data_IF_641592258462
#
_entry.id   IF_641592258462
#
_cell.length_a   1.000
_cell.length_b   1.000
_cell.length_c   1.000
_cell.angle_alpha   90.00
_cell.angle_beta   90.00
_cell.angle_gamma   90.00
#
_symmetry.space_group_name_H-M   'P 1'
#
loop_
_entity.id
_entity.type
_entity.pdbx_description
1 polymer ?
#
# COMPACT_ATOMS: atom_id res chain seq x y z
N UNK A 1 0.43 -17.75 -3.57
CA UNK A 1 0.33 -18.67 -5.05
C UNK A 1 1.72 -18.78 -5.51
N UNK A 2 1.95 -20.22 -6.20
CA UNK A 2 2.85 -20.50 -7.00
C UNK A 2 2.91 -20.51 -8.18
N UNK A 3 3.69 -19.97 -9.14
CA UNK A 3 3.71 -19.84 -10.76
C UNK A 3 3.44 -21.12 -11.18
N UNK A 4 2.94 -21.74 -12.08
CA UNK A 4 3.18 -23.07 -12.30
C UNK A 4 3.80 -22.90 -13.65
N UNK A 5 4.85 -22.00 -14.23
CA UNK A 5 5.12 -21.31 -15.45
C UNK A 5 6.94 -21.59 -15.51
N UNK A 6 7.49 -20.90 -16.22
CA UNK A 6 8.55 -20.67 -16.15
C UNK A 6 9.20 -19.25 -15.82
N UNK A 7 10.38 -18.71 -14.84
CA UNK A 7 10.71 -17.07 -15.45
C UNK A 7 10.92 -16.72 -15.94
N UNK A 8 11.00 -15.56 -16.11
CA UNK A 8 11.59 -14.92 -17.60
C UNK A 8 13.08 -14.64 -17.20
N UNK A 9 13.80 -15.05 -18.54
CA UNK A 9 15.17 -14.51 -18.18
C UNK A 9 15.74 -12.43 -17.92
N UNK A 10 16.11 -12.18 -17.15
CA UNK A 10 16.22 -11.04 -16.61
C UNK A 10 15.25 -11.00 -15.16
N UNK A 11 14.23 -11.69 -14.99
CA UNK A 11 13.34 -11.63 -14.04
C UNK A 11 14.17 -11.50 -12.42
N UNK A 12 13.78 -10.98 -11.43
CA UNK A 12 14.18 -11.09 -9.85
C UNK A 12 12.97 -12.25 -9.38
N UNK A 13 13.72 -13.57 -8.40
CA UNK A 13 13.22 -14.43 -8.26
C UNK A 13 13.63 -14.61 -6.97
N UNK A 14 12.79 -15.16 -6.03
CA UNK A 14 12.78 -15.42 -4.09
C UNK A 14 13.19 -16.51 -4.28
N UNK A 15 13.84 -17.30 -3.81
CA UNK A 15 14.42 -18.83 -3.23
C UNK A 15 14.99 -18.77 -2.07
N UNK A 16 15.38 -20.11 -2.08
CA UNK A 16 15.67 -20.48 -0.92
C UNK A 16 16.83 -21.49 -0.78
N UNK A 17 17.85 -21.21 -0.33
CA UNK A 17 18.93 -22.26 -0.67
C UNK A 17 18.82 -23.53 -0.17
N UNK A 18 18.69 -24.24 -1.04
CA UNK A 18 18.65 -25.77 -0.52
C UNK A 18 19.65 -26.72 -0.69
N UNK A 19 20.81 -26.68 -1.21
CA UNK A 19 21.83 -27.09 -1.24
C UNK A 19 23.39 -26.46 -2.10
N UNK A 20 24.58 -26.68 -1.13
CA UNK A 20 25.70 -25.88 -1.27
C UNK A 20 26.92 -26.81 -1.70
N UNK A 21 27.14 -26.62 -3.29
CA UNK A 21 28.37 -27.37 -3.56
C UNK A 21 29.89 -26.73 -4.15
N UNK A 22 30.61 -27.12 -3.95
CA UNK A 22 31.71 -26.52 -4.28
C UNK A 22 31.83 -25.57 -5.83
N UNK A 23 30.70 -26.20 -6.40
CA UNK A 23 30.92 -25.13 -7.96
C UNK A 23 29.60 -24.06 -7.87
N UNK A 24 28.58 -24.20 -6.88
CA UNK A 24 27.81 -23.65 -6.71
C UNK A 24 26.45 -23.95 -5.84
N UNK A 25 25.53 -23.52 -5.95
CA UNK A 25 24.48 -23.33 -5.33
C UNK A 25 22.82 -23.23 -6.05
N UNK A 26 22.43 -24.51 -5.14
CA UNK A 26 20.83 -24.91 -5.55
C UNK A 26 19.70 -24.02 -4.80
N UNK A 27 19.23 -23.08 -5.27
CA UNK A 27 18.13 -22.76 -4.83
C UNK A 27 17.04 -22.84 -5.51
N UNK A 28 15.40 -23.50 -4.32
CA UNK A 28 14.55 -23.56 -4.57
C UNK A 28 13.42 -22.46 -5.02
N UNK A 29 12.69 -21.95 -5.65
CA UNK A 29 12.37 -21.28 -6.37
C UNK A 29 11.00 -20.90 -5.20
N UNK A 30 10.59 -19.75 -4.63
CA UNK A 30 9.59 -19.72 -3.87
C UNK A 30 8.15 -19.25 -4.41
N UNK A 31 8.69 -18.59 -5.86
CA UNK A 31 7.44 -18.02 -5.96
C UNK A 31 6.92 -18.97 -7.39
N UNK A 32 7.55 -20.30 -8.11
CA UNK A 32 7.31 -21.14 -8.56
C UNK A 32 7.39 -22.87 -8.36
N UNK A 33 6.37 -23.30 -9.04
CA UNK A 33 6.14 -24.32 -8.33
C UNK A 33 7.23 -25.84 -8.81
N UNK A 34 7.54 -26.23 -7.88
CA UNK A 34 8.46 -26.99 -8.19
C UNK A 34 9.85 -26.99 -9.30
N UNK A 35 10.54 -25.48 -9.34
CA UNK A 35 11.45 -25.00 -9.86
C UNK A 35 12.52 -24.76 -9.15
N UNK A 36 13.98 -25.39 -9.62
CA UNK A 36 15.05 -25.28 -8.89
C UNK A 36 16.02 -24.64 -9.73
N UNK A 37 16.97 -24.08 -9.75
CA UNK A 37 17.72 -23.26 -10.38
C UNK A 37 19.05 -22.92 -9.54
N UNK A 38 20.47 -22.84 -10.40
CA UNK A 38 21.44 -23.22 -9.92
C UNK A 38 22.70 -21.64 -9.97
N UNK A 39 22.74 -21.56 -8.93
CA UNK A 39 24.03 -20.31 -9.12
C UNK A 39 25.20 -20.85 -9.01
N UNK A 40 26.18 -20.51 -10.08
CA UNK A 40 27.56 -20.98 -10.30
C UNK A 40 28.04 -20.36 -9.42
N UNK A 41 29.56 -20.90 -8.77
CA UNK A 41 30.24 -20.12 -7.39
C UNK A 41 31.12 -19.09 -8.36
N UNK A 42 30.81 -18.22 -9.61
CA UNK A 42 30.94 -17.03 -10.18
C UNK A 42 29.84 -15.92 -9.90
N UNK A 43 29.08 -16.37 -9.80
CA UNK A 43 27.54 -15.58 -9.84
C UNK A 43 26.83 -15.67 -7.99
N UNK A 44 27.84 -16.09 -7.19
CA UNK A 44 27.36 -16.17 -6.07
C UNK A 44 27.57 -14.43 -5.19
N UNK A 45 29.06 -13.93 -5.29
CA UNK A 45 29.38 -12.87 -4.98
C UNK A 45 30.27 -12.48 -6.04
N UNK A 46 30.71 -10.87 -6.10
CA UNK A 46 31.81 -10.30 -6.74
C UNK A 46 32.97 -10.62 -6.26
N UNK A 47 34.34 -11.00 -7.28
CA UNK A 47 35.36 -11.30 -6.46
C UNK A 47 36.03 -12.93 -6.53
N UNK A 48 36.86 -13.22 -6.07
CA UNK A 48 37.52 -14.67 -5.92
C UNK A 48 36.65 -14.98 -4.81
N UNK A 49 35.97 -16.44 -4.72
CA UNK A 49 35.38 -16.75 -3.39
C UNK A 49 36.32 -17.78 -3.27
N UNK A 50 36.60 -18.26 -2.52
CA UNK A 50 37.72 -19.14 -1.54
C UNK A 50 36.40 -20.24 -1.10
N UNK A 51 35.11 -19.97 -0.50
CA UNK A 51 34.26 -21.13 -0.38
C UNK A 51 32.91 -20.47 -0.07
N UNK A 52 32.18 -21.22 -0.97
CA UNK A 52 31.05 -20.36 -1.09
C UNK A 52 30.30 -20.55 -0.08
N UNK A 53 30.22 -21.39 1.13
CA UNK A 53 29.64 -20.91 2.40
C UNK A 53 29.97 -20.11 3.36
N UNK A 54 30.82 -19.39 2.95
CA UNK A 54 31.05 -17.84 3.82
C UNK A 54 30.31 -16.58 3.17
N UNK A 55 30.02 -17.20 2.14
CA UNK A 55 28.99 -16.25 1.48
C UNK A 55 27.12 -16.54 1.57
N UNK A 56 27.11 -18.06 1.65
CA UNK A 56 25.22 -18.56 1.86
C UNK A 56 25.34 -19.64 2.58
N UNK A 57 23.95 -19.53 3.30
CA UNK A 57 23.94 -20.55 4.42
C UNK A 57 22.33 -21.51 3.76
N UNK A 58 22.48 -23.26 3.97
CA UNK A 58 21.55 -23.54 3.39
C UNK A 58 19.97 -23.17 4.30
N UNK A 59 18.86 -22.79 3.74
CA UNK A 59 17.70 -22.69 4.41
C UNK A 59 17.82 -20.91 4.47
N UNK A 60 18.88 -20.34 3.47
CA UNK A 60 18.37 -18.75 3.58
C UNK A 60 17.77 -18.21 2.61
N UNK A 61 16.82 -17.58 2.45
CA UNK A 61 16.11 -16.81 1.55
C UNK A 61 16.56 -15.90 1.01
N UNK A 62 17.29 -15.33 -0.64
CA UNK A 62 18.10 -14.57 -1.19
C UNK A 62 17.30 -14.45 -2.37
N UNK A 63 17.12 -13.81 -3.11
CA UNK A 63 16.86 -13.04 -4.04
C UNK A 63 18.25 -12.98 -5.04
N UNK A 64 17.14 -13.50 -6.47
CA UNK A 64 18.43 -13.88 -7.65
C UNK A 64 17.95 -13.30 -8.48
N UNK A 65 18.54 -13.22 -9.98
CA UNK A 65 18.33 -12.51 -11.03
C UNK A 65 18.09 -13.74 -11.78
N UNK A 66 17.72 -14.25 -12.27
CA UNK A 66 17.40 -15.19 -14.06
C UNK A 66 18.51 -15.02 -14.80
N UNK A 67 19.20 -15.35 -15.34
CA UNK A 67 20.35 -15.55 -16.24
C UNK A 67 19.85 -15.95 -17.76
N UNK A 68 19.46 -17.54 -17.78
CA UNK A 68 18.91 -18.41 -18.67
C UNK A 68 18.04 -19.21 -17.81
N UNK A 69 16.99 -19.45 -19.04
CA UNK A 69 16.09 -20.92 -18.94
C UNK A 69 16.28 -21.83 -19.71
N UNK A 70 16.60 -22.59 -19.55
CA UNK A 70 16.16 -24.51 -20.57
C UNK A 70 15.52 -24.91 -20.21
N UNK A 71 13.90 -25.17 -20.61
CA UNK A 71 12.98 -25.67 -20.13
C UNK A 71 13.02 -26.95 -20.83
N UNK A 72 14.23 -27.63 -21.59
CA UNK A 72 13.99 -29.33 -22.53
C UNK A 72 15.08 -29.43 -20.96
N UNK A 73 16.12 -29.31 -20.83
CA UNK A 73 16.92 -29.87 -19.53
C UNK A 73 16.17 -29.36 -18.26
N UNK A 74 15.33 -28.47 -17.70
CA UNK A 74 14.82 -28.38 -16.88
C UNK A 74 15.53 -27.36 -15.99
N UNK A 75 16.68 -26.87 -16.61
CA UNK A 75 17.79 -25.56 -16.10
C UNK A 75 17.66 -24.83 -16.08
N UNK A 76 17.43 -23.37 -15.04
CA UNK A 76 17.49 -22.30 -14.58
C UNK A 76 18.62 -21.54 -13.82
N UNK A 77 19.61 -20.84 -14.65
CA UNK A 77 21.17 -20.78 -14.10
C UNK A 77 20.19 -19.57 -13.76
N UNK A 78 21.47 -18.76 -12.37
CA UNK A 78 20.92 -17.94 -11.13
C UNK A 78 21.76 -17.11 -10.84
N UNK A 79 21.78 -15.65 -10.51
CA UNK A 79 23.04 -14.68 -10.07
C UNK A 79 22.41 -14.06 -8.83
N UNK A 80 23.51 -14.42 -8.05
CA UNK A 80 22.84 -13.13 -6.43
C UNK A 80 24.03 -12.09 -6.91
N UNK A 81 25.00 -12.09 -7.45
CA UNK A 81 25.65 -11.35 -7.35
C UNK A 81 25.28 -10.01 -8.13
N UNK A 82 24.47 -10.25 -9.19
CA UNK A 82 23.74 -9.33 -10.07
C UNK A 82 22.43 -8.40 -9.53
N UNK A 83 22.16 -8.83 -8.08
CA UNK A 83 21.25 -8.48 -7.60
C UNK A 83 21.79 -7.16 -6.51
N UNK A 84 21.50 -5.90 -7.00
CA UNK A 84 21.45 -4.82 -5.55
C UNK A 84 20.78 -4.64 -4.16
N UNK A 85 21.41 -4.17 -3.12
CA UNK A 85 20.79 -3.85 -2.14
C UNK A 85 18.70 -3.36 -2.30
N UNK A 86 18.97 -2.45 -3.10
CA UNK A 86 17.73 -2.06 -3.22
C UNK A 86 16.83 -2.72 -4.10
N UNK A 87 16.88 -3.61 -4.92
CA UNK A 87 16.45 -4.74 -5.86
C UNK A 87 16.15 -5.50 -4.89
N UNK A 88 17.06 -6.35 -4.24
CA UNK A 88 17.27 -7.09 -3.10
C UNK A 88 15.93 -6.59 -2.42
N UNK A 89 16.06 -5.80 -1.27
CA UNK A 89 15.01 -5.08 -0.36
C UNK A 89 13.39 -4.80 -0.93
N UNK A 90 13.26 -4.65 -1.99
CA UNK A 90 11.79 -4.39 -2.77
C UNK A 90 11.47 -5.78 -3.19
N UNK A 91 12.31 -6.58 -3.90
CA UNK A 91 11.58 -7.82 -4.11
C UNK A 91 11.25 -8.51 -2.64
N UNK A 92 11.90 -8.52 -1.87
CA UNK A 92 11.86 -9.47 -0.48
C UNK A 92 10.48 -8.72 0.02
N UNK A 93 10.53 -7.54 -0.14
CA UNK A 93 9.19 -6.50 0.37
C UNK A 93 7.83 -7.26 -0.72
N UNK A 94 7.93 -7.34 -1.63
CA UNK A 94 6.85 -7.69 -2.75
C UNK A 94 6.34 -9.08 -2.61
N UNK A 95 7.24 -9.70 -2.11
CA UNK A 95 7.44 -11.02 -1.88
C UNK A 95 6.35 -11.17 -0.42
N UNK A 96 6.57 -10.94 0.34
CA UNK A 96 6.05 -10.76 1.65
C UNK A 96 4.59 -10.20 1.83
N UNK A 97 4.43 -9.06 1.19
CA UNK A 97 2.95 -8.65 0.73
C UNK A 97 2.27 -9.40 -0.19
N UNK A 98 2.62 -10.51 -1.28
CA UNK A 98 2.02 -11.30 -1.83
C UNK A 98 1.70 -12.63 -1.09
N UNK A 99 2.49 -12.98 -0.21
CA UNK A 99 2.47 -14.24 0.80
C UNK A 99 1.23 -13.83 1.76
N UNK A 100 0.81 -12.23 2.33
CA UNK A 100 -0.03 -11.89 3.06
C UNK A 100 -1.03 -11.70 2.00
N UNK A 101 -1.46 -11.43 0.85
CA UNK A 101 -2.48 -11.14 0.54
C UNK A 101 -3.09 -12.63 0.22
N UNK A 102 -2.16 -13.62 -0.19
CA UNK A 102 -2.26 -15.12 -0.35
C UNK A 102 -3.72 -15.75 0.92
N UNK A 103 -3.21 -15.07 1.90
CA UNK A 103 -3.65 -15.78 3.40
C UNK A 103 -4.71 -14.65 3.14
N UNK A 104 -4.97 -13.61 2.92
CA UNK A 104 -6.22 -12.43 2.92
C UNK A 104 -7.39 -13.46 2.30
N UNK A 105 -6.59 -13.61 0.74
CA UNK A 105 -7.24 -14.43 0.15
C UNK A 105 -8.57 -15.83 0.66
N UNK A 106 -7.48 -16.49 1.43
CA UNK A 106 -8.09 -17.73 2.17
C UNK A 106 -9.02 -17.32 3.50
N UNK A 107 -8.86 -15.73 4.28
CA UNK A 107 -9.67 -15.39 5.29
C UNK A 107 -11.12 -14.86 4.32
N UNK A 108 -11.14 -13.90 3.10
CA UNK A 108 -12.20 -13.58 2.72
C UNK A 108 -13.61 -14.65 1.85
N UNK A 109 -12.46 -15.91 1.47
CA UNK A 109 -13.57 -16.71 0.48
C UNK A 109 -13.52 -18.11 1.09
N UNK A 110 -12.47 -18.36 2.52
CA UNK A 110 -12.94 -19.76 3.40
C UNK A 110 -11.24 -20.50 3.03
N UNK A 111 -10.68 -21.35 3.56
CA UNK A 111 -9.88 -22.44 3.29
C UNK A 111 -10.60 -23.56 2.27
N UNK A 112 -11.78 -23.56 2.20
CA UNK A 112 -12.26 -24.28 1.27
C UNK A 112 -12.31 -23.57 -0.30
N UNK A 113 -12.24 -22.78 -0.75
CA UNK A 113 -12.34 -21.64 -1.70
C UNK A 113 -11.30 -23.21 -3.34
N UNK A 114 -12.52 -22.79 -3.96
CA UNK A 114 -12.19 -23.76 -5.17
C UNK A 114 -10.99 -22.66 -6.20
N UNK A 115 -10.60 -23.84 -6.40
CA UNK A 115 -9.12 -23.43 -7.65
C UNK A 115 -9.83 -22.65 -8.37
N UNK A 116 -11.01 -22.35 -9.43
CA UNK A 116 -11.02 -21.87 -10.56
C UNK A 116 -12.42 -20.33 -9.61
N UNK A 117 -12.51 -20.28 -8.72
CA UNK A 117 -12.43 -19.19 -7.91
C UNK A 117 -11.75 -18.21 -7.82
N UNK A 118 -10.59 -19.04 -6.83
CA UNK A 118 -9.54 -18.51 -7.10
C UNK A 118 -8.83 -17.83 -7.67
N UNK A 119 -8.50 -18.58 -8.54
CA UNK A 119 -8.16 -18.07 -9.76
C UNK A 119 -8.42 -16.82 -10.56
N UNK A 120 -10.42 -16.90 -10.76
CA UNK A 120 -10.74 -15.60 -10.64
C UNK A 120 -11.01 -14.41 -10.36
N UNK A 121 -10.82 -14.56 -8.86
CA UNK A 121 -10.60 -13.26 -7.95
C UNK A 121 -8.98 -12.79 -8.34
N UNK A 122 -7.83 -13.73 -8.16
CA UNK A 122 -6.65 -13.22 -8.60
C UNK A 122 -6.16 -12.67 -9.47
N UNK A 123 -6.93 -13.37 -11.00
CA UNK A 123 -6.73 -12.39 -12.04
C UNK A 123 -7.09 -11.16 -12.41
N UNK A 124 -8.57 -11.08 -11.62
CA UNK A 124 -8.79 -9.83 -11.57
C UNK A 124 -8.26 -8.59 -10.81
N UNK A 125 -7.47 -8.87 -9.84
CA UNK A 125 -6.75 -8.40 -9.00
C UNK A 125 -5.47 -7.80 -9.52
N UNK A 126 -4.88 -8.77 -10.20
CA UNK A 126 -3.74 -8.91 -10.85
C UNK A 126 -3.84 -7.65 -12.59
N UNK A 127 -4.87 -7.64 -13.23
CA UNK A 127 -5.09 -6.98 -14.22
C UNK A 127 -5.39 -5.70 -13.87
N UNK A 128 -6.10 -5.15 -12.82
CA UNK A 128 -6.59 -4.28 -12.68
C UNK A 128 -5.69 -3.73 -11.31
N UNK A 129 -4.91 -3.92 -10.92
CA UNK A 129 -3.50 -3.23 -9.98
C UNK A 129 -2.54 -4.11 -9.89
N UNK A 130 -1.73 -4.74 -10.37
CA UNK A 130 -0.64 -5.13 -10.99
C UNK A 130 -0.09 -6.07 -9.37
N UNK A 131 -1.03 -5.97 -8.26
CA UNK A 131 -0.91 -7.09 -7.84
C UNK A 131 -1.90 -7.78 -6.54
N UNK A 132 -1.86 -8.77 -6.44
CA UNK A 132 -3.10 -9.08 -5.24
C UNK A 132 -3.18 -8.34 -3.65
N UNK A 133 -2.05 -8.16 -3.23
CA UNK A 133 -1.77 -7.36 -2.59
C UNK A 133 -2.25 -5.71 -2.50
N UNK A 134 -1.92 -5.02 -3.50
CA UNK A 134 -2.51 -3.31 -4.15
C UNK A 134 -3.97 -3.61 -4.26
N UNK A 135 -4.55 -4.71 -4.77
CA UNK A 135 -5.90 -4.92 -4.94
C UNK A 135 -6.43 -4.85 -3.36
N UNK A 136 -6.03 -5.83 -2.77
CA UNK A 136 -6.50 -5.44 -0.89
C UNK A 136 -6.23 -4.03 -0.52
N UNK A 137 -5.16 -3.54 -0.86
CA UNK A 137 -4.85 -2.15 -0.17
C UNK A 137 -5.52 -1.24 -0.40
N UNK A 138 -6.10 -0.64 -1.97
CA UNK A 138 -7.09 -0.39 -2.62
C UNK A 138 -8.16 -0.51 -2.29
N UNK A 139 -8.50 -1.72 -1.78
CA UNK A 139 -9.99 -1.90 -1.01
C UNK A 139 -9.95 -1.59 0.20
N UNK A 140 -9.36 -1.60 1.00
CA UNK A 140 -9.10 -1.37 2.21
C UNK A 140 -9.52 0.60 2.45
N UNK A 141 -8.81 1.48 1.34
CA UNK A 141 -8.61 2.92 1.67
C UNK A 141 -10.31 3.20 1.00
N UNK A 142 -10.45 2.61 -0.03
CA UNK A 142 -11.50 3.34 -0.97
C UNK A 142 -12.63 2.71 -0.78
N UNK A 143 -12.75 1.27 -0.43
CA UNK A 143 -13.78 0.32 0.09
C UNK A 143 -14.25 -0.11 -1.40
N UNK A 144 -15.67 -0.18 -1.59
CA UNK A 144 -16.50 -0.95 -3.27
C UNK A 144 -16.15 -0.43 -4.10
N UNK A 145 -16.11 1.01 -3.99
CA UNK A 145 -15.42 1.85 -5.61
C UNK A 145 -14.08 1.66 -6.23
N UNK A 146 -13.24 1.03 -5.21
CA UNK A 146 -11.65 0.77 -5.78
C UNK A 146 -11.79 -0.33 -6.85
N UNK A 147 -13.25 -1.44 -6.39
CA UNK A 147 -13.09 -2.61 -7.37
C UNK A 147 -14.27 -2.64 -8.22
N UNK A 148 -14.89 -1.42 -8.89
CA UNK A 148 -15.79 -1.18 -10.16
C UNK A 148 -15.02 -1.52 -11.18
N UNK A 149 -13.61 -1.25 -11.32
CA UNK A 149 -13.49 -1.81 -12.84
C UNK A 149 -12.78 -3.44 -13.00
N UNK A 150 -12.86 -4.16 -12.03
CA UNK A 150 -12.99 -5.35 -12.09
C UNK A 150 -14.29 -5.99 -12.33
N UNK A 151 -14.40 -7.23 -12.66
CA UNK A 151 -15.42 -8.28 -13.22
C UNK A 151 -15.99 -9.59 -11.80
N UNK A 152 -15.75 -8.87 -10.50
CA UNK A 152 -15.87 -9.80 -9.27
C UNK A 152 -17.33 -9.66 -9.11
N UNK A 153 -18.21 -10.48 -8.71
CA UNK A 153 -19.69 -10.54 -8.01
C UNK A 153 -19.87 -9.49 -6.47
N UNK A 154 -20.70 -9.30 -6.72
CA UNK A 154 -21.05 -8.08 -5.47
C UNK A 154 -20.85 -8.85 -3.63
N UNK A 155 -20.81 -10.00 -3.70
CA UNK A 155 -20.53 -10.94 -2.63
C UNK A 155 -19.19 -10.46 -2.86
N UNK A 156 -18.24 -11.19 -3.70
CA UNK A 156 -17.00 -11.30 -3.44
C UNK A 156 -16.34 -10.00 -3.25
N UNK A 157 -16.48 -8.45 -3.59
CA UNK A 157 -16.32 -7.59 -3.73
C UNK A 157 -16.49 -7.00 -1.89
N UNK A 158 -17.71 -7.63 -1.17
CA UNK A 158 -18.40 -7.00 -0.23
C UNK A 158 -17.43 -8.08 0.82
N UNK A 159 -17.20 -9.18 0.71
CA UNK A 159 -16.06 -9.85 1.49
C UNK A 159 -14.28 -9.91 1.06
N UNK A 160 -14.21 -9.05 -0.08
CA UNK A 160 -12.69 -8.42 -0.76
C UNK A 160 -12.61 -7.24 0.51
N UNK A 161 -13.39 -6.32 0.68
CA UNK A 161 -13.31 -5.05 1.29
C UNK A 161 -13.65 -5.27 2.86
N UNK A 162 -14.07 -6.05 3.57
CA UNK A 162 -14.49 -6.47 4.53
C UNK A 162 -12.83 -7.24 5.46
N UNK A 163 -12.32 -8.19 4.58
CA UNK A 163 -11.20 -8.56 4.94
C UNK A 163 -10.04 -7.76 4.31
N UNK A 164 -9.98 -6.72 3.93
CA UNK A 164 -8.96 -6.13 3.73
C UNK A 164 -9.19 -4.63 4.62
N UNK A 165 -10.25 -4.43 5.23
CA UNK A 165 -10.69 -3.34 6.11
C UNK A 165 -10.03 -3.82 7.64
N UNK A 166 -10.30 -5.42 7.99
CA UNK A 166 -9.80 -5.75 9.06
C UNK A 166 -8.32 -6.04 9.06
N UNK A 167 -7.68 -6.62 8.04
CA UNK A 167 -6.21 -7.19 7.99
C UNK A 167 -5.11 -5.72 7.52
N UNK A 168 -5.37 -5.05 6.62
CA UNK A 168 -4.62 -4.07 5.74
C UNK A 168 -4.40 -2.98 7.02
N UNK A 169 -3.43 -2.44 6.97
CA UNK A 169 -2.84 -1.14 7.69
C UNK A 169 -2.45 -0.37 7.00
N UNK A 170 -3.59 0.77 6.53
CA UNK A 170 -3.32 1.71 6.02
C UNK A 170 -2.56 2.50 6.91
N UNK A 171 -1.26 3.18 6.12
CA UNK A 171 -0.83 4.09 6.40
C UNK A 171 -1.35 5.44 5.93
N UNK A 172 -1.99 6.09 7.32
CA UNK A 172 -2.24 7.57 7.16
C UNK A 172 -1.24 8.73 7.65
N UNK A 173 -1.48 9.54 7.43
CA UNK A 173 -1.05 11.30 7.19
C UNK A 173 -1.43 11.95 8.24
N UNK A 174 -1.34 12.90 8.51
CA UNK A 174 -2.37 14.19 9.09
C UNK A 174 -1.69 14.91 8.79
N UNK A 175 -2.69 15.93 8.14
CA UNK A 175 -2.29 17.62 7.85
C UNK A 175 -2.69 18.15 8.45
N UNK A 176 -2.27 19.53 9.02
CA UNK A 176 -3.23 20.54 10.27
C UNK A 176 -3.33 22.06 9.33
N UNK A 177 -3.70 22.81 9.88
CA UNK A 177 -4.24 23.97 9.58
C UNK A 177 -5.39 24.87 10.40
N UNK A 178 -4.96 26.21 10.60
CA UNK A 178 -5.54 26.79 11.53
C UNK A 178 -6.62 27.81 10.05
N UNK A 179 -7.52 28.28 11.18
CA UNK A 179 -8.81 29.31 10.74
C UNK A 179 -9.25 30.37 11.37
N UNK A 180 -8.94 31.38 11.32
CA UNK A 180 -9.61 32.07 12.03
C UNK A 180 -11.08 32.66 11.59
N UNK A 181 -11.88 32.48 12.57
CA UNK A 181 -13.82 32.46 12.41
C UNK A 181 -14.00 33.91 13.48
N UNK A 182 -14.43 34.66 12.44
CA UNK A 182 -14.98 36.27 12.83
C UNK A 182 -16.02 36.84 12.66
N UNK A 183 -17.19 37.02 13.24
CA UNK A 183 -18.40 37.47 12.95
C UNK A 183 -18.73 38.60 14.10
N UNK A 184 -19.08 40.00 13.78
CA UNK A 184 -19.01 41.06 15.12
C UNK A 184 -20.60 40.84 14.92
N UNK A 185 -21.52 40.53 13.83
CA UNK A 185 -22.91 41.00 13.65
C UNK A 185 -23.51 39.89 15.07
N UNK A 186 -24.55 40.18 15.40
CA UNK A 186 -25.75 40.34 16.03
C UNK A 186 -26.19 39.16 16.51
N UNK A 187 -25.73 37.75 15.37
CA UNK A 187 -26.03 36.65 15.06
C UNK A 187 -24.68 35.73 15.14
N UNK A 188 -23.64 36.61 15.50
CA UNK A 188 -22.32 36.14 15.27
C UNK A 188 -21.77 34.81 15.58
N UNK A 189 -22.94 34.46 16.96
CA UNK A 189 -22.35 33.22 16.80
C UNK A 189 -22.74 31.83 16.41
N UNK A 190 -24.16 32.48 15.99
CA UNK A 190 -24.67 31.37 14.91
C UNK A 190 -23.93 31.29 13.51
N UNK A 191 -23.42 32.19 12.91
CA UNK A 191 -22.71 32.48 11.34
C UNK A 191 -21.10 31.75 12.02
N UNK A 192 -20.81 31.61 13.10
CA UNK A 192 -19.62 30.66 13.33
C UNK A 192 -20.09 28.99 13.58
N UNK A 193 -20.91 28.84 14.14
CA UNK A 193 -21.17 27.58 14.17
C UNK A 193 -21.71 27.24 12.55
N UNK A 194 -21.96 27.23 11.80
CA UNK A 194 -22.85 27.57 10.94
C UNK A 194 -21.18 27.13 10.06
N UNK A 195 -20.53 27.72 10.05
CA UNK A 195 -19.13 27.83 9.31
C UNK A 195 -18.49 26.58 9.80
N UNK A 196 -18.25 26.42 10.87
CA UNK A 196 -17.78 24.90 11.62
C UNK A 196 -18.16 23.91 11.33
N UNK A 197 -19.64 23.78 10.98
CA UNK A 197 -20.29 22.87 10.60
C UNK A 197 -20.17 22.22 8.80
N UNK A 198 -20.01 23.69 8.01
CA UNK A 198 -19.71 23.34 7.62
C UNK A 198 -17.99 22.72 6.86
N UNK A 199 -17.17 23.32 7.81
CA UNK A 199 -15.83 22.36 7.48
C UNK A 199 -15.64 21.28 7.88
N UNK A 200 -16.76 20.99 8.99
CA UNK A 200 -16.67 19.78 9.49
C UNK A 200 -17.10 18.54 8.22
N UNK A 201 -17.87 19.67 7.21
CA UNK A 201 -18.01 18.87 5.60
C UNK A 201 -19.70 17.51 6.00
N UNK A 202 -20.54 17.94 6.68
CA UNK A 202 -21.83 17.45 6.97
C UNK A 202 -22.38 16.03 6.56
N UNK A 203 -21.23 15.08 6.02
CA UNK A 203 -21.62 13.87 5.71
C UNK A 203 -20.97 14.26 4.04
N UNK A 204 -20.50 15.11 3.47
CA UNK A 204 -19.25 14.93 2.29
C UNK A 204 -18.14 14.65 2.30
N UNK A 205 -17.65 13.58 3.06
CA UNK A 205 -16.48 13.39 3.58
C UNK A 205 -16.18 11.64 2.76
N UNK A 206 -15.03 11.93 1.96
CA UNK A 206 -14.74 10.45 1.67
C UNK A 206 -14.97 9.84 2.73
N UNK A 207 -14.68 8.03 3.00
CA UNK A 207 -14.84 7.59 3.71
C UNK A 207 -13.41 7.24 4.24
N UNK A 208 -12.23 7.37 3.83
CA UNK A 208 -11.03 7.25 4.11
C UNK A 208 -10.25 8.15 4.90
N UNK A 209 -11.61 9.89 4.89
CA UNK A 209 -10.67 10.43 5.48
C UNK A 209 -11.37 11.04 6.84
N UNK A 210 -10.67 11.15 8.01
CA UNK A 210 -11.28 11.86 9.29
C UNK A 210 -10.84 13.53 9.27
N UNK A 211 -11.83 14.31 10.01
CA UNK A 211 -11.62 15.46 9.56
C UNK A 211 -12.19 16.06 10.92
N UNK A 212 -11.13 16.84 11.37
CA UNK A 212 -11.70 17.37 13.06
C UNK A 212 -11.51 18.53 13.25
N UNK A 213 -12.35 19.81 13.64
CA UNK A 213 -12.46 21.27 14.01
C UNK A 213 -12.60 21.33 15.34
N UNK A 214 -11.09 21.34 16.00
CA UNK A 214 -11.08 21.75 17.39
C UNK A 214 -10.85 22.91 17.59
N UNK A 215 -11.41 24.19 18.39
CA UNK A 215 -11.50 24.97 19.05
C UNK A 215 -10.08 25.02 19.68
N UNK A 216 -8.90 26.64 19.38
CA UNK A 216 -7.82 26.64 20.05
C UNK A 216 -8.02 27.72 21.00
N UNK A 217 -8.46 29.26 20.55
CA UNK A 217 -8.51 30.17 21.43
C UNK A 217 -9.33 31.23 20.25
N UNK A 218 -10.55 31.73 20.54
CA UNK A 218 -11.05 32.63 19.72
C UNK A 218 -10.29 34.11 19.25
N UNK A 219 -9.97 34.27 17.98
CA UNK A 219 -10.97 33.52 16.68
C UNK A 219 -10.41 32.17 16.21
N UNK A 220 -9.60 31.33 16.28
CA UNK A 220 -8.85 30.70 15.95
C UNK A 220 -9.47 29.30 16.16
N UNK A 221 -9.51 28.60 15.23
CA UNK A 221 -10.09 26.37 14.99
C UNK A 221 -9.18 26.00 14.66
N UNK A 222 -8.76 25.35 14.99
CA UNK A 222 -7.37 23.99 14.19
C UNK A 222 -8.43 23.21 13.49
N UNK A 223 -8.11 22.87 12.36
CA UNK A 223 -8.74 21.86 11.36
C UNK A 223 -7.81 20.79 10.61
N UNK A 224 -7.64 19.30 10.95
CA UNK A 224 -7.09 18.33 11.23
C UNK A 224 -7.98 17.43 10.38
N UNK A 225 -6.65 16.92 9.13
CA UNK A 225 -7.06 16.50 8.27
C UNK A 225 -6.18 14.66 8.25
N UNK A 226 -6.86 13.54 8.81
CA UNK A 226 -5.78 12.55 8.64
C UNK A 226 -7.05 11.62 6.84
N UNK A 227 -5.59 11.23 6.41
CA UNK A 227 -6.15 10.35 5.31
C UNK A 227 -4.94 9.81 4.57
N UNK A 228 -5.55 8.43 3.78
CA UNK A 228 -4.13 7.86 3.46
C UNK A 228 -3.26 8.44 2.66
N UNK A 229 -3.50 9.84 2.24
CA UNK A 229 -1.54 10.57 1.44
C UNK A 229 -1.91 11.46 1.76
N UNK A 230 -1.05 12.24 1.24
CA UNK A 230 -0.69 13.83 1.92
C UNK A 230 -1.55 14.65 0.68
N UNK A 231 -1.49 14.40 -0.58
CA UNK A 231 -2.55 14.84 -1.64
C UNK A 231 -3.78 14.99 -1.19
N UNK A 232 -4.44 13.70 -0.99
CA UNK A 232 -6.06 13.48 0.02
C UNK A 232 -5.82 14.84 1.10
N UNK A 233 -4.89 14.32 1.90
CA UNK A 233 -5.31 15.40 3.42
C UNK A 233 -4.94 16.58 2.71
N UNK A 234 -4.30 17.48 1.84
CA UNK A 234 -4.09 18.68 1.61
C UNK A 234 -5.49 18.96 1.03
N UNK A 235 -5.92 18.13 -0.14
CA UNK A 235 -7.21 18.70 -0.65
C UNK A 235 -8.16 18.80 0.57
N UNK A 236 -8.53 17.92 1.24
CA UNK A 236 -9.69 17.80 1.64
C UNK A 236 -9.67 18.89 3.05
N UNK A 237 -8.02 19.49 3.68
CA UNK A 237 -7.91 20.44 4.62
C UNK A 237 -8.22 21.89 3.77
N UNK A 238 -8.22 21.95 2.13
CA UNK A 238 -8.40 23.38 1.69
C UNK A 238 -9.73 23.36 1.45
N UNK A 239 -10.25 22.08 0.98
CA UNK A 239 -11.91 22.45 1.02
C UNK A 239 -12.47 22.04 2.70
N UNK A 240 -12.00 22.12 3.36
CA UNK A 240 -12.97 22.58 4.95
C UNK A 240 -12.68 24.23 4.91
N UNK A 241 -11.34 24.55 4.95
CA UNK A 241 -11.26 25.82 4.46
C UNK A 241 -12.47 26.64 4.03
N UNK A 242 -12.30 26.25 2.64
CA UNK A 242 -13.39 26.93 1.72
C UNK A 242 -14.67 26.58 1.84
N UNK A 243 -15.28 25.70 2.28
CA UNK A 243 -16.60 25.49 3.27
C UNK A 243 -17.12 26.29 3.79
N UNK A 244 -15.67 26.87 4.88
CA UNK A 244 -16.07 27.26 6.04
C UNK A 244 -15.76 29.24 5.38
N UNK A 245 -15.32 29.69 4.64
CA UNK A 245 -15.54 30.79 4.15
C UNK A 245 -16.68 31.26 3.49
N UNK A 246 -17.51 30.32 2.46
CA UNK A 246 -18.56 30.12 1.29
C UNK A 246 -19.83 30.19 2.76
N UNK A 247 -19.60 29.50 4.10
CA UNK A 247 -20.30 29.75 4.89
C UNK A 247 -20.44 31.36 5.70
N UNK A 248 -19.67 31.84 5.60
CA UNK A 248 -19.13 33.31 6.08
C UNK A 248 -19.60 34.49 5.23
N UNK A 249 -19.72 33.79 3.83
CA UNK A 249 -20.17 34.80 2.92
C UNK A 249 -21.26 35.33 2.92
N UNK A 250 -21.78 36.77 2.66
CA UNK A 250 -22.99 37.35 3.20
C UNK A 250 -23.74 37.49 4.54
N UNK A 251 -22.69 37.28 5.74
CA UNK A 251 -22.88 37.47 6.65
C UNK A 251 -21.89 39.15 6.95
N UNK A 252 -21.39 39.89 8.39
CA UNK A 252 -20.37 40.35 8.81
C UNK A 252 -19.02 39.80 9.33
N UNK A 253 -19.20 37.96 8.95
CA UNK A 253 -18.34 37.55 9.58
C UNK A 253 -16.98 37.71 8.07
N UNK A 254 -15.84 37.22 8.87
CA UNK A 254 -14.67 36.13 8.00
C UNK A 254 -14.24 35.12 8.41
N UNK A 255 -13.77 34.17 7.46
CA UNK A 255 -12.69 33.60 7.49
C UNK A 255 -11.47 33.53 6.96
N UNK A 256 -10.23 33.59 7.72
CA UNK A 256 -8.68 33.85 7.59
C UNK A 256 -7.98 32.11 7.66
N UNK A 257 -7.22 31.97 6.52
CA UNK A 257 -6.74 30.39 6.37
C UNK A 257 -5.47 30.49 6.77
N UNK A 258 -4.59 29.98 7.69
CA UNK A 258 -3.21 30.05 8.01
C UNK A 258 -2.64 28.64 8.54
N UNK A 259 -1.47 28.09 7.73
CA UNK A 259 -1.10 26.85 8.19
C UNK A 259 0.04 26.71 9.69
N UNK A 260 0.33 27.60 10.09
CA UNK A 260 0.97 27.94 11.64
C UNK A 260 0.11 28.54 12.46
N UNK A 261 -0.19 28.05 13.93
CA UNK A 261 -0.95 28.71 14.99
C UNK A 261 0.14 30.12 14.75
N UNK A 262 -1.12 30.81 15.48
CA UNK A 262 -0.51 32.45 16.00
C UNK A 262 0.06 31.88 17.69
N UNK A 263 1.29 32.08 16.95
CA UNK A 263 1.82 32.31 18.55
C UNK A 263 1.88 33.93 18.60
N UNK A 264 1.22 34.17 20.07
CA UNK A 264 1.01 35.64 20.45
C UNK A 264 2.52 35.80 21.29
N UNK A 265 3.12 36.75 20.66
CA UNK A 265 4.46 36.97 20.96
C UNK A 265 3.84 37.86 21.85
N UNK A 266 4.24 37.34 23.68
CA UNK A 266 4.34 38.48 24.88
C UNK A 266 5.32 39.73 24.64
#
# INVERSE_FOLDING_TARGET
>A
MKYSGWPDTGELVVGKVDEIEDFGVFIDLEEYEDKRGLVHVSEVASGWIKNVRDHVSTGQTVVCKVLDVDEGSQQIDLSIKDVNEHQHSDKIQDWKNEQKADKWMSLAFGEDMGDEQYTHVANELLAEFGSIYDGFEQAAIHGPEALDGTDLEDEEVEQLVETARENVSVPYVTVTGYVDLRNPGKDGVDGIKAALEAAEGNGDIPDEVELDVTYVGAPEYRVRVKAPNYKTAEAQLEESVRRAEVAMEGTDGSADFHRERHTDDE
#
